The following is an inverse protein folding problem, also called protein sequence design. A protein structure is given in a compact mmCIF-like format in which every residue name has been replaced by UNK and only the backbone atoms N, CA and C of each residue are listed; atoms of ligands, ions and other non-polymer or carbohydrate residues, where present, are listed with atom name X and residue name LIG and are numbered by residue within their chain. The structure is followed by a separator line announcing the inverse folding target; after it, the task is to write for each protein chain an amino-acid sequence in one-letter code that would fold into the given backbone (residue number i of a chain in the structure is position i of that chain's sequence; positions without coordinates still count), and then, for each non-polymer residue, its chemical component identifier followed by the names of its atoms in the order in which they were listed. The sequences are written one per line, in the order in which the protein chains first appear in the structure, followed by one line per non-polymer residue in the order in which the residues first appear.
data_IF_716082553022
#
_entry.id   IF_716082553022
#
_cell.length_a   1.000
_cell.length_b   1.000
_cell.length_c   1.000
_cell.angle_alpha   90.00
_cell.angle_beta   90.00
_cell.angle_gamma   90.00
#
_symmetry.space_group_name_H-M   'P 1'
#
loop_
_entity.id
_entity.type
_entity.pdbx_description
1 polymer ?
#
# COMPACT_ATOMS: atom_id res chain seq x y z
N UNK A 1 -5.54 -23.11 -27.82
CA UNK A 1 -5.63 -21.77 -27.43
C UNK A 1 -6.57 -22.01 -26.05
N UNK A 2 -6.04 -21.39 -24.60
CA UNK A 2 -7.03 -21.56 -23.74
C UNK A 2 -7.99 -19.83 -23.86
N UNK A 3 -8.63 -19.52 -24.33
CA UNK A 3 -9.28 -18.55 -23.95
C UNK A 3 -9.39 -18.20 -22.61
N UNK A 4 -8.64 -17.91 -21.94
CA UNK A 4 -8.59 -17.28 -20.53
C UNK A 4 -9.67 -15.86 -20.34
N UNK A 5 -11.13 -15.89 -19.65
CA UNK A 5 -11.75 -14.98 -19.65
C UNK A 5 -10.83 -13.61 -19.39
N UNK A 6 -10.71 -12.72 -20.20
CA UNK A 6 -9.77 -11.44 -20.24
C UNK A 6 -10.47 -10.68 -18.92
N UNK A 7 -9.85 -10.60 -17.67
CA UNK A 7 -10.30 -9.94 -16.48
C UNK A 7 -10.15 -8.82 -16.94
N UNK A 8 -10.48 -7.57 -17.53
CA UNK A 8 -10.83 -6.04 -17.87
C UNK A 8 -9.84 -5.47 -17.17
N UNK A 9 -8.42 -5.40 -17.22
CA UNK A 9 -7.40 -5.28 -15.86
C UNK A 9 -6.56 -4.05 -16.56
N UNK A 10 -6.63 -2.28 -16.15
CA UNK A 10 -6.15 -1.27 -16.65
C UNK A 10 -5.15 -1.03 -16.23
N UNK A 11 -3.83 -1.25 -16.13
CA UNK A 11 -2.35 -0.80 -15.20
C UNK A 11 -2.52 1.03 -15.56
N UNK A 12 -2.54 1.18 -14.44
CA UNK A 12 -2.72 2.78 -14.54
C UNK A 12 -1.26 3.52 -14.29
N UNK A 13 -0.48 2.62 -13.75
CA UNK A 13 0.60 3.18 -12.69
C UNK A 13 1.95 3.21 -14.14
N UNK A 14 2.62 3.67 -14.84
CA UNK A 14 3.34 3.50 -16.20
C UNK A 14 4.49 4.52 -16.04
N UNK A 15 5.15 4.66 -14.91
CA UNK A 15 6.68 5.13 -14.69
C UNK A 15 6.93 4.67 -13.32
N UNK A 16 8.16 4.91 -13.02
CA UNK A 16 8.99 4.70 -12.52
C UNK A 16 8.58 5.03 -10.59
N UNK A 17 8.85 3.97 -9.70
CA UNK A 17 8.13 3.96 -8.39
C UNK A 17 9.09 3.66 -7.74
N UNK A 18 10.38 3.68 -7.91
CA UNK A 18 11.60 2.95 -7.06
C UNK A 18 12.56 4.08 -7.56
N UNK A 19 13.42 4.75 -6.87
CA UNK A 19 14.70 5.63 -6.79
C UNK A 19 15.39 4.83 -8.10
N UNK A 20 15.69 3.84 -8.19
CA UNK A 20 16.17 3.03 -9.44
C UNK A 20 15.41 2.98 -10.77
N UNK A 21 14.88 3.58 -10.95
CA UNK A 21 14.30 3.69 -12.65
C UNK A 21 13.26 2.76 -12.46
N UNK A 22 13.17 2.01 -11.29
CA UNK A 22 12.39 0.72 -11.72
C UNK A 22 10.32 0.72 -11.45
N UNK A 23 9.44 0.45 -12.20
CA UNK A 23 8.20 0.38 -11.81
C UNK A 23 8.16 -1.37 -11.04
N UNK A 24 7.99 -0.98 -9.58
CA UNK A 24 7.88 -2.08 -8.50
C UNK A 24 6.44 -2.04 -8.29
N UNK A 25 6.09 -0.80 -8.23
CA UNK A 25 4.78 -0.87 -7.35
C UNK A 25 3.79 -0.97 -8.82
N UNK A 26 2.25 -1.27 -8.89
CA UNK A 26 1.83 -1.84 -9.71
C UNK A 26 0.28 -1.69 -9.31
N UNK A 27 -0.35 -0.85 -9.95
CA UNK A 27 -1.74 -0.56 -9.64
C UNK A 27 -2.60 -1.04 -10.93
N UNK A 28 -3.44 -2.00 -10.55
CA UNK A 28 -4.08 -2.07 -11.62
C UNK A 28 -6.07 -1.81 -11.13
N UNK A 29 -7.01 -1.72 -12.48
CA UNK A 29 -8.19 -1.52 -12.28
C UNK A 29 -8.92 -2.19 -12.94
N UNK A 30 -9.92 -2.59 -12.63
CA UNK A 30 -11.23 -3.22 -13.55
C UNK A 30 -11.96 -2.46 -14.30
N UNK A 31 -11.88 -2.65 -15.64
CA UNK A 31 -12.68 -1.84 -16.59
C UNK A 31 -14.35 -1.78 -16.61
N UNK A 32 -14.68 -1.77 -15.70
CA UNK A 32 -16.33 -1.91 -14.37
C UNK A 32 -15.71 -0.42 -13.72
N UNK A 33 -14.12 0.08 -13.30
CA UNK A 33 -14.65 1.41 -12.11
C UNK A 33 -15.11 2.27 -12.54
N UNK A 34 -15.25 2.67 -14.03
CA UNK A 34 -15.29 4.34 -14.60
C UNK A 34 -16.70 4.22 -14.37
N UNK A 35 -17.51 3.28 -14.47
CA UNK A 35 -19.09 3.49 -14.02
C UNK A 35 -19.38 4.29 -12.76
N UNK A 36 -18.59 4.13 -11.64
CA UNK A 36 -18.47 4.41 -10.32
C UNK A 36 -17.96 4.79 -9.86
N UNK A 37 -16.72 5.55 -10.42
CA UNK A 37 -15.29 6.51 -10.22
C UNK A 37 -14.19 6.94 -11.23
N UNK A 38 -14.35 7.96 -11.46
CA UNK A 38 -13.47 9.10 -11.86
C UNK A 38 -12.08 9.08 -11.24
N UNK A 39 -11.16 9.01 -11.72
CA UNK A 39 -9.82 8.66 -11.32
C UNK A 39 -9.42 10.45 -12.32
N UNK A 40 -9.01 11.10 -11.21
CA UNK A 40 -8.64 12.99 -11.46
C UNK A 40 -7.07 12.89 -11.67
N UNK A 41 -6.47 12.12 -11.29
CA UNK A 41 -5.24 12.16 -10.64
C UNK A 41 -4.47 11.04 -10.33
N UNK A 42 -3.22 10.93 -10.71
CA UNK A 42 -1.97 9.96 -9.68
C UNK A 42 -0.79 10.92 -9.80
N UNK A 43 -0.15 11.27 -8.42
CA UNK A 43 1.08 11.72 -8.49
C UNK A 43 2.15 11.36 -7.28
N UNK A 44 2.83 10.78 -7.78
CA UNK A 44 4.02 9.60 -7.52
C UNK A 44 4.75 11.11 -6.84
N UNK A 45 5.50 10.91 -5.77
CA UNK A 45 6.24 11.42 -4.93
C UNK A 45 7.29 10.65 -4.25
N UNK A 46 8.63 11.07 -4.11
CA UNK A 46 9.48 10.47 -3.25
C UNK A 46 9.54 10.58 -2.00
N UNK A 47 9.87 9.84 -1.43
CA UNK A 47 9.95 9.82 0.40
C UNK A 47 11.35 9.43 0.58
N UNK A 48 11.24 10.66 1.80
CA UNK A 48 13.41 10.16 2.43
C UNK A 48 13.46 9.01 2.83
N UNK A 49 12.59 8.54 3.41
CA UNK A 49 12.98 7.25 4.96
C UNK A 49 12.56 6.11 3.51
N UNK A 50 12.47 5.65 2.32
CA UNK A 50 11.51 4.92 1.25
C UNK A 50 12.85 4.60 0.34
N UNK A 51 13.43 3.55 -0.66
CA UNK A 51 13.46 3.93 -2.18
C UNK A 51 12.70 3.49 -2.82
N UNK A 52 11.17 3.18 -2.52
CA UNK A 52 9.82 3.66 -3.10
C UNK A 52 9.30 4.68 -2.89
N UNK A 53 8.51 5.48 -4.31
CA UNK A 53 8.40 6.65 -4.16
C UNK A 53 6.34 6.03 -3.64
N UNK A 54 5.55 7.51 -3.23
CA UNK A 54 4.86 7.42 -2.66
C UNK A 54 3.97 7.42 -4.07
N UNK A 55 2.60 6.83 -3.73
CA UNK A 55 1.72 6.73 -4.87
C UNK A 55 0.82 6.92 -4.47
N UNK A 56 -0.14 8.03 -4.98
CA UNK A 56 -1.36 8.75 -4.70
C UNK A 56 -2.31 8.61 -5.70
N UNK A 57 -3.81 8.11 -5.59
CA UNK A 57 -4.82 7.97 -6.67
C UNK A 57 -5.75 8.85 -5.93
N UNK A 58 -6.09 9.84 -6.47
CA UNK A 58 -7.38 10.60 -6.77
C UNK A 58 -8.46 10.31 -7.61
N UNK A 59 -9.59 10.14 -6.48
CA UNK A 59 -10.94 9.20 -7.10
C UNK A 59 -12.03 10.14 -6.89
N UNK A 60 -13.05 10.56 -7.78
CA UNK A 60 -14.00 11.40 -7.58
C UNK A 60 -15.29 10.16 -7.37
N UNK A 61 -16.13 10.14 -6.57
CA UNK A 61 -17.03 9.29 -6.92
C UNK A 61 -18.45 9.92 -7.60
N UNK A 62 -18.80 9.00 -8.71
CA UNK A 62 -19.50 9.68 -9.58
C UNK A 62 -21.36 9.56 -8.88
N UNK A 63 -21.23 8.97 -8.23
CA UNK A 63 -22.83 8.54 -7.42
C UNK A 63 -22.37 8.77 -6.07
N UNK A 64 -23.11 9.42 -5.09
CA UNK A 64 -23.19 9.16 -3.74
C UNK A 64 -22.85 7.68 -3.23
N UNK A 65 -22.23 7.23 -2.43
CA UNK A 65 -21.44 5.43 -2.55
C UNK A 65 -23.29 4.86 -1.79
N UNK A 66 -23.89 4.03 -2.53
CA UNK A 66 -25.03 3.34 -2.16
C UNK A 66 -24.63 2.53 -0.83
N UNK A 67 -25.15 2.79 -0.10
CA UNK A 67 -26.21 2.31 1.53
C UNK A 67 -26.49 1.34 1.47
N UNK A 68 -25.86 0.25 0.08
CA UNK A 68 -26.96 -0.97 0.08
C UNK A 68 -25.71 -2.22 0.54
N UNK A 69 -24.50 -2.38 0.75
CA UNK A 69 -23.76 -2.82 0.97
C UNK A 69 -23.46 -2.78 2.50
N UNK A 70 -23.37 -3.95 3.07
CA UNK A 70 -22.90 -3.83 4.44
C UNK A 70 -21.74 -2.78 4.70
N UNK A 71 -21.45 -2.29 6.15
CA UNK A 71 -20.56 -1.40 5.97
C UNK A 71 -19.18 -1.50 6.31
N UNK A 72 -18.52 -1.09 5.24
CA UNK A 72 -17.26 -1.22 4.76
C UNK A 72 -16.08 -1.47 6.20
N UNK A 73 -16.15 -3.03 6.31
CA UNK A 73 -15.58 -3.22 7.60
C UNK A 73 -13.92 -3.13 7.52
N UNK A 74 -13.39 -2.08 8.02
CA UNK A 74 -12.05 -1.40 8.06
C UNK A 74 -11.65 -2.17 9.15
N UNK A 75 -10.89 -2.86 8.83
CA UNK A 75 -9.51 -4.45 9.39
C UNK A 75 -8.59 -2.91 10.04
N UNK A 76 -8.84 -2.25 10.87
CA UNK A 76 -7.58 -1.99 11.76
C UNK A 76 -6.80 -2.65 12.25
N UNK A 77 -6.01 -3.56 12.18
CA UNK A 77 -4.70 -4.03 13.03
C UNK A 77 -4.26 -3.28 14.29
N UNK A 78 -5.03 -3.65 15.46
CA UNK A 78 -4.45 -2.96 16.68
C UNK A 78 -3.11 -2.87 16.79
N UNK A 79 -2.38 -3.94 16.51
CA UNK A 79 -0.67 -3.88 17.22
C UNK A 79 -0.16 -3.56 15.57
N UNK A 80 -0.54 -3.45 14.51
CA UNK A 80 0.79 -3.12 14.01
C UNK A 80 1.54 -1.76 13.37
N UNK A 81 0.44 -0.85 14.37
CA UNK A 81 1.93 0.40 15.26
C UNK A 81 2.04 0.32 16.79
N UNK A 82 1.66 -0.54 17.44
CA UNK A 82 2.30 -0.68 18.73
C UNK A 82 3.70 -1.44 18.89
N UNK A 83 4.53 -0.35 19.30
CA UNK A 83 6.04 -0.25 19.22
C UNK A 83 6.57 -1.31 20.26
N UNK A 84 5.93 -1.39 21.01
CA UNK A 84 5.94 -3.14 21.77
C UNK A 84 5.85 -4.21 20.97
N UNK A 85 4.45 -4.35 20.11
CA UNK A 85 3.96 -5.31 19.84
C UNK A 85 4.91 -5.59 18.29
N UNK A 86 5.57 -5.15 17.63
CA UNK A 86 6.62 -5.16 16.62
C UNK A 86 7.98 -6.07 17.28
N UNK A 87 8.09 -5.58 18.32
CA UNK A 87 9.34 -5.97 19.07
C UNK A 87 9.19 -8.04 19.31
N UNK A 88 8.49 -8.33 19.94
CA UNK A 88 7.74 -9.22 19.92
C UNK A 88 7.25 -10.60 18.52
N UNK A 89 6.78 -9.86 17.32
CA UNK A 89 6.64 -10.36 16.19
C UNK A 89 8.06 -10.56 15.04
N UNK A 90 8.91 -9.02 15.10
CA UNK A 90 9.34 -9.40 14.49
C UNK A 90 11.19 -9.83 13.90
N UNK A 91 11.19 -10.12 15.26
CA UNK A 91 12.73 -10.70 15.76
C UNK A 91 12.57 -11.84 16.86
N UNK A 92 12.37 -12.87 16.70
CA UNK A 92 12.82 -14.14 17.45
C UNK A 92 14.50 -13.44 17.82
N UNK A 93 14.57 -12.36 18.15
CA UNK A 93 15.77 -11.93 19.62
C UNK A 93 15.75 -12.52 20.39
N UNK A 94 15.47 -12.99 21.18
CA UNK A 94 15.78 -12.98 23.03
C UNK A 94 16.57 -11.65 23.33
N UNK A 95 16.17 -11.35 24.28
CA UNK A 95 16.66 -9.77 25.21
C UNK A 95 18.09 -9.92 26.01
N UNK A 96 18.82 -10.78 25.43
CA UNK A 96 20.29 -11.68 26.13
C UNK A 96 20.69 -10.84 25.59
N UNK A 97 20.57 -10.62 24.04
CA UNK A 97 21.84 -10.13 23.17
C UNK A 97 21.91 -8.82 23.06
N UNK A 98 20.94 -7.63 23.89
CA UNK A 98 21.17 -6.56 24.38
C UNK A 98 22.78 -6.33 25.47
N UNK A 99 23.81 -5.97 24.95
CA UNK A 99 24.97 -5.48 26.06
C UNK A 99 24.34 -4.21 26.29
N UNK A 100 24.59 -4.05 27.80
CA UNK A 100 24.15 -3.24 28.60
C UNK A 100 25.67 -2.06 27.62
N UNK A 101 25.91 -1.02 27.99
CA UNK A 101 26.77 0.00 27.17
C UNK A 101 28.13 0.33 28.53
N UNK A 102 28.87 -0.17 27.98
CA UNK A 102 30.11 -0.03 29.32
C UNK A 102 29.90 1.15 29.73
N UNK A 103 29.64 2.04 30.93
CA UNK A 103 29.72 2.73 31.49
C UNK A 103 31.54 3.32 31.31
N UNK A 104 31.60 4.24 30.62
CA UNK A 104 32.85 5.22 30.21
C UNK A 104 33.41 5.74 31.81
N UNK A 105 34.45 5.02 32.38
CA UNK A 105 35.54 5.89 33.08
C UNK A 105 34.69 6.83 33.93
#
# INVERSE_FOLDING_TARGET
MASMTTVDLIQVIQGPTHREEHTLDLVFLSGQWRHDLDLRGIVISPLLWSEHFLLRLDFSALLPHRREAEPTRWFCPKRLMDPGGISEIAWGIPYSLVREPAESL
#
